data_IF_080740723166
#
_entry.id   IF_080740723166
#
_cell.length_a   1.000
_cell.length_b   1.000
_cell.length_c   1.000
_cell.angle_alpha   90.00
_cell.angle_beta   90.00
_cell.angle_gamma   90.00
#
_symmetry.space_group_name_H-M   'P 1'
#
loop_
_entity.id
_entity.type
_entity.pdbx_description
1 polymer ?
#
# COMPACT_ATOMS: atom_id res chain seq x y z
N UNK A 1 -0.18 -10.73 -4.91
CA UNK A 1 1.03 -9.46 -4.60
C UNK A 1 1.51 -9.34 -6.39
N UNK A 2 2.21 -9.81 -7.30
CA UNK A 2 2.50 -9.17 -8.31
C UNK A 2 1.30 -8.20 -9.09
N UNK A 3 0.52 -8.52 -9.43
CA UNK A 3 0.01 -7.58 -9.79
C UNK A 3 0.06 -6.27 -9.11
N UNK A 4 -0.46 -6.30 -8.27
CA UNK A 4 -0.27 -5.00 -6.92
C UNK A 4 0.94 -4.37 -7.13
N UNK A 5 1.99 -4.81 -6.95
CA UNK A 5 3.57 -4.26 -7.47
C UNK A 5 3.46 -3.67 -9.37
N UNK A 6 3.03 -4.50 -9.37
CA UNK A 6 3.02 -4.38 -10.74
C UNK A 6 2.48 -2.49 -11.30
N UNK A 7 0.92 -2.68 -10.99
CA UNK A 7 0.00 -1.50 -10.95
C UNK A 7 0.54 -0.26 -10.16
N UNK A 8 0.85 -0.63 -8.36
CA UNK A 8 1.02 0.34 -7.77
C UNK A 8 2.32 0.53 -7.33
N UNK A 9 2.77 -0.64 -6.76
CA UNK A 9 4.15 -0.56 -5.73
C UNK A 9 5.55 -0.33 -7.07
N UNK A 10 6.10 -0.46 -8.54
CA UNK A 10 6.81 -0.60 -9.38
C UNK A 10 6.73 1.32 -9.47
N UNK A 11 5.52 1.31 -10.23
CA UNK A 11 5.58 2.70 -10.60
C UNK A 11 5.39 4.06 -9.66
N UNK A 12 5.18 3.59 -7.83
CA UNK A 12 5.38 4.68 -7.17
C UNK A 12 6.73 4.76 -6.63
N UNK A 13 7.41 3.65 -6.84
CA UNK A 13 8.89 3.77 -6.29
C UNK A 13 9.66 4.07 -7.44
N UNK A 14 9.34 4.24 -9.04
CA UNK A 14 10.10 5.52 -9.35
C UNK A 14 9.74 6.43 -9.11
N UNK A 15 8.63 6.69 -9.39
CA UNK A 15 8.30 8.25 -8.95
C UNK A 15 9.06 8.99 -7.87
N UNK A 16 8.95 8.57 -6.91
CA UNK A 16 9.67 8.22 -5.87
C UNK A 16 10.98 9.12 -5.70
N UNK A 17 11.78 8.40 -6.97
CA UNK A 17 13.06 8.47 -6.84
C UNK A 17 13.25 9.55 -7.29
N UNK A 18 12.55 10.02 -8.05
CA UNK A 18 12.53 11.70 -8.68
C UNK A 18 11.63 12.83 -7.70
N UNK A 19 11.12 12.59 -6.82
CA UNK A 19 10.31 13.42 -5.79
C UNK A 19 10.27 12.96 -4.74
N UNK A 20 11.17 13.93 -3.52
CA UNK A 20 11.15 13.69 -2.28
C UNK A 20 10.16 13.60 -1.10
N UNK A 21 9.17 14.60 -1.88
CA UNK A 21 7.94 14.86 -1.13
C UNK A 21 6.83 13.87 -0.96
N UNK A 22 7.24 12.66 -2.36
CA UNK A 22 6.01 11.63 -2.34
C UNK A 22 7.17 10.69 -1.87
N UNK A 23 8.66 10.35 -2.08
CA UNK A 23 8.98 9.83 -0.62
C UNK A 23 8.73 9.88 0.15
N UNK A 24 8.40 10.79 1.02
CA UNK A 24 7.84 11.29 2.45
C UNK A 24 6.64 10.54 2.83
N UNK A 25 5.49 11.07 1.72
CA UNK A 25 4.56 10.54 2.03
C UNK A 25 4.70 8.84 1.96
N UNK A 26 5.55 8.07 0.65
CA UNK A 26 4.87 6.71 1.03
C UNK A 26 6.41 5.79 2.28
N UNK A 27 6.66 6.47 2.77
CA UNK A 27 7.46 6.13 4.09
C UNK A 27 6.48 6.50 5.35
N UNK A 28 5.95 7.45 5.62
CA UNK A 28 4.45 7.47 6.41
C UNK A 28 3.68 6.61 6.23
N UNK A 29 3.67 6.25 4.99
CA UNK A 29 2.18 4.96 4.65
C UNK A 29 3.07 3.83 4.63
N UNK A 30 3.65 3.15 4.50
CA UNK A 30 5.07 2.26 5.15
C UNK A 30 5.32 1.70 6.40
N UNK A 31 5.38 3.26 7.34
CA UNK A 31 5.02 3.14 9.10
C UNK A 31 4.45 2.90 9.27
N UNK A 32 3.13 3.49 8.88
CA UNK A 32 1.52 2.70 9.49
C UNK A 32 0.92 2.08 9.19
N UNK A 33 1.47 1.37 7.52
CA UNK A 33 0.80 -0.52 7.48
C UNK A 33 1.81 -1.01 8.63
N UNK A 34 2.98 -0.90 8.60
CA UNK A 34 3.89 -1.57 9.86
C UNK A 34 3.32 -1.63 10.74
N UNK A 35 3.07 -0.11 11.58
CA UNK A 35 2.44 -0.69 13.09
C UNK A 35 1.48 -1.04 12.98
N UNK A 36 -0.12 -0.64 12.06
CA UNK A 36 -1.27 -1.88 11.99
C UNK A 36 -1.08 -3.19 11.75
N UNK A 37 0.00 -3.41 11.08
CA UNK A 37 0.45 -5.10 11.15
C UNK A 37 0.69 -5.31 12.65
N UNK A 38 1.63 -4.78 13.02
CA UNK A 38 2.44 -5.29 14.49
C UNK A 38 1.16 -5.09 15.67
N UNK A 39 0.69 -4.24 15.62
CA UNK A 39 -0.28 -3.71 16.83
C UNK A 39 -1.60 -3.99 16.96
N UNK A 40 -2.49 -4.00 15.20
CA UNK A 40 -3.90 -3.96 14.90
C UNK A 40 -4.43 -5.22 14.78
N UNK A 41 -3.60 -6.59 14.73
CA UNK A 41 -4.04 -7.68 14.45
C UNK A 41 -3.82 -8.36 15.74
N UNK A 42 -4.56 -8.63 16.75
CA UNK A 42 -4.52 -9.42 18.10
C UNK A 42 -3.91 -11.00 17.89
N UNK A 43 -3.69 -11.36 16.56
CA UNK A 43 -3.54 -13.05 16.23
C UNK A 43 -2.11 -13.19 14.61
N UNK A 44 -1.83 -11.65 14.90
CA UNK A 44 -0.32 -11.37 14.00
C UNK A 44 0.53 -12.31 14.45
N UNK A 45 1.04 -13.01 15.40
CA UNK A 45 1.78 -13.65 16.35
C UNK A 45 1.85 -15.33 15.56
N UNK A 46 2.99 -15.56 14.79
CA UNK A 46 3.27 -16.71 14.15
C UNK A 46 2.87 -16.60 12.13
N UNK A 47 2.02 -15.39 11.95
CA UNK A 47 1.23 -15.57 10.85
C UNK A 47 2.31 -14.88 10.21
N UNK A 48 3.04 -15.93 8.75
CA UNK A 48 4.02 -15.08 7.70
C UNK A 48 3.33 -13.79 7.04
N UNK A 49 4.48 -12.96 7.38
CA UNK A 49 4.19 -11.22 6.68
C UNK A 49 3.34 -10.95 5.33
N UNK A 50 3.83 -12.06 4.28
CA UNK A 50 2.91 -11.90 3.12
C UNK A 50 1.73 -12.28 3.03
N UNK A 51 1.24 -13.11 3.97
CA UNK A 51 -0.08 -13.08 4.71
C UNK A 51 -0.65 -12.36 5.21
N UNK A 52 -0.21 -11.99 6.07
CA UNK A 52 -0.34 -10.22 6.59
C UNK A 52 -0.76 -9.23 5.58
N UNK A 53 0.41 -8.87 4.85
CA UNK A 53 0.11 -7.77 3.72
C UNK A 53 -1.24 -8.29 2.60
N UNK A 54 -1.14 -9.13 2.49
CA UNK A 54 -2.70 -9.81 1.54
C UNK A 54 -3.50 -9.58 1.98
N UNK A 55 -3.67 -10.00 3.12
CA UNK A 55 -4.69 -9.90 4.02
C UNK A 55 -5.33 -7.96 4.08
N UNK A 56 -4.88 -7.56 4.78
CA UNK A 56 -4.63 -5.85 4.56
C UNK A 56 -4.64 -5.29 3.23
N UNK A 57 -4.03 -5.47 1.80
CA UNK A 57 -4.83 -5.20 0.94
C UNK A 57 -5.49 -5.63 0.33
N UNK A 58 -6.04 -7.05 0.65
CA UNK A 58 -7.80 -6.78 0.59
C UNK A 58 -8.40 -6.18 1.10
N UNK A 59 -8.62 -6.16 2.43
CA UNK A 59 -9.31 -5.29 3.27
C UNK A 59 -9.23 -4.25 2.73
N UNK A 60 -8.49 -2.95 2.57
CA UNK A 60 -8.15 -2.28 1.63
C UNK A 60 -9.47 -1.85 0.37
N UNK A 61 -9.06 -2.95 -0.36
CA UNK A 61 -9.69 -2.75 -1.51
C UNK A 61 -11.68 -3.56 -1.69
N UNK A 62 -11.72 -4.28 -0.81
CA UNK A 62 -13.05 -4.59 -0.77
C UNK A 62 -13.79 -3.43 0.34
N UNK A 63 -13.06 -2.89 1.57
CA UNK A 63 -13.70 -1.21 2.04
C UNK A 63 -13.98 -0.28 0.89
N UNK A 64 -13.07 -0.26 -0.22
CA UNK A 64 -13.11 1.01 -1.44
C UNK A 64 -14.10 0.21 -2.34
N UNK A 65 -14.60 -0.99 -2.54
CA UNK A 65 -15.53 -1.60 -3.54
C UNK A 65 -16.82 -1.17 -2.29
N UNK A 66 -16.88 -1.51 -1.37
CA UNK A 66 -18.37 -1.23 -0.98
C UNK A 66 -18.60 0.37 -0.88
N UNK A 67 -17.51 1.21 -1.17
CA UNK A 67 -17.80 2.83 -0.89
C UNK A 67 -18.63 3.45 -2.31
N UNK A 68 -19.75 3.46 -2.40
CA UNK A 68 -20.27 4.19 -3.30
C UNK A 68 -19.76 5.30 -3.73
N UNK A 69 -19.00 6.32 -3.32
CA UNK A 69 -18.16 7.42 -3.48
C UNK A 69 -17.56 7.44 -4.42
N UNK A 70 -16.55 6.41 -4.85
CA UNK A 70 -16.32 6.87 -6.44
C UNK A 70 -14.83 6.37 -6.79
N UNK A 71 -14.49 6.22 -5.21
CA UNK A 71 -12.60 5.53 -5.23
C UNK A 71 -12.81 4.56 -5.98
N UNK A 72 -11.92 4.45 -7.13
CA UNK A 72 -11.90 3.24 -7.63
C UNK A 72 -10.56 2.86 -7.35
N UNK A 73 -10.35 1.32 -7.46
CA UNK A 73 -8.88 0.52 -7.39
C UNK A 73 -8.06 0.99 -8.38
N UNK A 74 -8.02 2.19 -8.98
CA UNK A 74 -6.76 2.42 -10.48
C UNK A 74 -5.54 3.26 -9.84
N UNK A 75 -4.64 2.83 -10.55
CA UNK A 75 -3.66 3.68 -10.68
C UNK A 75 -3.93 5.24 -10.50
N UNK A 76 -3.51 5.50 -10.13
CA UNK A 76 -3.28 7.49 -10.48
C UNK A 76 -3.21 7.91 -11.78
N UNK A 77 -3.37 9.12 -12.20
CA UNK A 77 -2.68 9.49 -13.49
C UNK A 77 -1.45 10.54 -13.50
N UNK A 78 -1.03 10.62 -12.14
CA UNK A 78 0.31 10.89 -11.56
C UNK A 78 0.44 10.85 -9.87
N UNK A 79 1.75 10.63 -10.23
CA UNK A 79 1.74 9.69 -8.49
C UNK A 79 1.74 10.79 -7.53
N UNK A 80 2.43 11.57 -7.85
CA UNK A 80 2.60 13.10 -6.70
C UNK A 80 0.95 13.68 -6.53
N UNK A 81 0.08 13.21 -7.45
CA UNK A 81 -1.68 13.80 -6.97
C UNK A 81 -2.55 12.31 -6.14
N UNK A 82 -1.51 11.30 -5.89
CA UNK A 82 -2.07 9.76 -5.25
C UNK A 82 -2.36 10.13 -4.17
N UNK A 83 -3.90 9.39 -4.17
CA UNK A 83 -4.48 9.33 -3.37
C UNK A 83 -3.93 8.84 -1.73
N UNK A 84 -4.67 8.42 -0.86
CA UNK A 84 -4.02 7.76 0.46
C UNK A 84 -4.22 6.21 0.41
N UNK A 85 -5.15 5.80 -0.69
CA UNK A 85 -5.13 4.33 -1.35
C UNK A 85 -4.17 3.72 -2.13
N UNK A 86 -3.85 4.64 -2.77
CA UNK A 86 -2.98 4.00 -4.02
C UNK A 86 -1.18 4.34 -3.34
N UNK A 87 -0.92 5.32 -2.44
CA UNK A 87 0.26 5.15 -1.49
C UNK A 87 -0.08 4.27 -0.63
N UNK A 88 -0.94 3.82 0.24
CA UNK A 88 -1.21 2.62 0.98
C UNK A 88 -1.30 1.45 0.17
N UNK A 89 -1.39 1.21 -1.41
CA UNK A 89 -1.30 0.23 -1.66
C UNK A 89 -0.06 -0.15 -1.96
N UNK A 90 1.02 0.64 -2.60
CA UNK A 90 2.43 1.09 -2.73
C UNK A 90 2.90 0.87 -1.69
N UNK A 91 2.81 1.36 -0.80
CA UNK A 91 3.52 0.76 0.83
C UNK A 91 3.19 -0.25 1.47
N UNK A 92 2.25 -0.98 1.11
CA UNK A 92 2.48 -2.64 0.87
C UNK A 92 3.37 -3.61 0.04
N UNK A 93 3.51 -3.02 -0.90
CA UNK A 93 3.98 -3.53 -2.06
C UNK A 93 5.82 -3.36 -1.53
N UNK A 94 6.16 -2.05 -1.05
CA UNK A 94 7.65 -1.74 -0.65
C UNK A 94 7.72 -3.25 0.83
N UNK A 95 6.66 -3.35 1.77
CA UNK A 95 7.31 -4.56 2.46
C UNK A 95 7.22 -5.99 1.97
N UNK A 96 6.78 -5.99 0.73
CA UNK A 96 6.82 -7.33 0.38
C UNK A 96 7.88 -7.52 -0.80
N UNK A 97 8.27 -6.69 -0.98
CA UNK A 97 9.41 -6.55 -1.96
C UNK A 97 11.04 -7.00 -1.13
N UNK A 98 12.01 -8.37 -1.13
CA UNK A 98 13.07 -8.48 0.07
C UNK A 98 14.07 -7.16 -0.45
N UNK A 99 14.37 -7.02 0.66
CA UNK A 99 15.17 -5.25 0.77
C UNK A 99 16.51 -6.54 0.11
#
# INVERSE_FOLDING_TARGET
>A
MHKLNTMYGIPAALAAAENPGLCAELDQHAAAVRDILAFGVGESTGIPLTVLLAGYARGLLDQVAEFAGGLRACAPSSWPEADWLQLRLAAVCRHAVPA
#
